data_IF_738224355842
#
_entry.id   IF_738224355842
#
_cell.length_a   1.000
_cell.length_b   1.000
_cell.length_c   1.000
_cell.angle_alpha   90.00
_cell.angle_beta   90.00
_cell.angle_gamma   90.00
#
_symmetry.space_group_name_H-M   'P 1'
#
loop_
_entity.id
_entity.type
_entity.pdbx_description
1 polymer ?
#
# COMPACT_ATOMS: atom_id res chain seq x y z
N UNK A 1 -3.92 -17.57 61.99
CA UNK A 1 -2.66 -16.13 61.78
C UNK A 1 -2.96 -15.52 60.64
N UNK A 2 -4.33 -14.66 60.19
CA UNK A 2 -4.69 -13.89 59.35
C UNK A 2 -3.45 -13.33 58.98
N UNK A 3 -3.15 -13.33 57.10
CA UNK A 3 -2.27 -12.23 56.32
C UNK A 3 -3.23 -11.13 55.60
N UNK A 4 -2.77 -9.40 55.48
CA UNK A 4 -3.92 -8.80 55.18
C UNK A 4 -3.27 -8.89 53.67
N UNK A 5 -4.55 -8.48 52.96
CA UNK A 5 -4.43 -8.15 51.31
C UNK A 5 -4.49 -6.58 51.39
N UNK A 6 -3.68 -5.95 50.98
CA UNK A 6 -2.91 -4.63 50.66
C UNK A 6 -3.69 -4.26 49.03
N UNK A 7 -4.92 -3.80 49.09
CA UNK A 7 -5.31 -2.59 47.89
C UNK A 7 -4.21 -1.91 47.59
N UNK A 8 -3.57 -2.22 46.06
CA UNK A 8 -3.25 -0.54 45.56
C UNK A 8 -4.45 -0.29 44.47
N UNK A 9 -4.27 1.22 45.30
CA UNK A 9 -5.63 2.30 44.41
C UNK A 9 -4.63 2.87 43.21
N UNK A 10 -5.02 2.63 42.09
CA UNK A 10 -4.61 3.07 40.94
C UNK A 10 -4.52 4.83 41.13
N UNK A 11 -3.42 5.71 40.46
CA UNK A 11 -3.80 7.12 40.69
C UNK A 11 -4.52 7.39 39.24
N UNK A 12 -5.46 8.02 39.34
CA UNK A 12 -5.98 8.57 37.97
C UNK A 12 -4.88 10.11 38.22
N UNK A 13 -4.66 10.31 36.57
CA UNK A 13 -3.69 11.26 35.66
C UNK A 13 -5.37 12.11 35.00
N UNK A 14 -4.64 13.31 35.37
CA UNK A 14 -5.40 14.15 34.44
C UNK A 14 -5.26 14.92 33.14
N UNK A 15 -6.29 14.78 32.83
CA UNK A 15 -6.34 14.87 30.92
C UNK A 15 -5.91 16.12 30.96
N UNK A 16 -4.99 16.50 29.41
CA UNK A 16 -4.57 17.55 28.99
C UNK A 16 -5.40 18.20 27.90
N UNK A 17 -5.94 19.28 28.55
CA UNK A 17 -6.31 20.01 27.53
C UNK A 17 -6.03 20.77 26.22
N UNK A 18 -6.28 20.12 25.06
CA UNK A 18 -5.48 20.46 23.43
C UNK A 18 -6.19 22.34 23.59
N UNK A 19 -5.15 22.77 23.75
CA UNK A 19 -5.24 24.14 23.46
C UNK A 19 -5.54 24.48 22.00
N UNK A 20 -6.53 25.05 21.08
CA UNK A 20 -6.75 25.12 20.10
C UNK A 20 -6.25 26.57 19.72
N UNK A 21 -4.96 26.40 19.30
CA UNK A 21 -3.98 27.95 18.79
C UNK A 21 -4.83 28.40 17.35
N UNK A 22 -5.78 29.48 17.73
CA UNK A 22 -6.11 30.34 16.46
C UNK A 22 -5.07 31.26 16.28
N UNK A 23 -4.41 31.05 14.67
CA UNK A 23 -3.78 32.38 14.13
C UNK A 23 -4.88 33.52 13.39
N UNK A 24 -4.68 34.39 14.10
CA UNK A 24 -5.15 35.67 13.53
C UNK A 24 -4.19 36.36 12.87
N UNK A 25 -4.19 36.41 11.57
CA UNK A 25 -3.34 37.24 10.55
C UNK A 25 -4.11 38.70 10.73
N UNK A 26 -3.57 39.50 11.12
CA UNK A 26 -3.86 41.35 10.68
C UNK A 26 -2.95 41.57 10.05
N UNK A 27 -3.18 42.58 8.93
CA UNK A 27 -2.70 43.39 8.24
C UNK A 27 -3.21 44.29 7.60
N UNK A 28 -4.29 45.35 7.15
CA UNK A 28 -4.67 45.88 6.32
C UNK A 28 -3.75 47.08 5.38
N UNK A 29 -3.50 47.39 4.53
CA UNK A 29 -3.54 48.43 4.02
C UNK A 29 -4.49 48.83 2.61
N UNK A 30 -5.47 49.74 3.09
CA UNK A 30 -6.39 50.24 2.36
C UNK A 30 -4.97 51.33 0.95
N UNK A 31 -5.30 51.17 0.31
CA UNK A 31 -4.98 52.19 -1.27
C UNK A 31 -6.67 52.33 -2.31
N UNK A 32 -6.68 53.34 -2.55
CA UNK A 32 -8.02 53.91 -3.47
C UNK A 32 -7.79 53.48 -4.84
N UNK A 33 -9.51 53.45 -5.57
CA UNK A 33 -9.85 52.98 -6.57
C UNK A 33 -9.09 54.39 -7.98
N UNK A 34 -9.33 53.69 -9.11
CA UNK A 34 -10.49 54.18 -9.89
C UNK A 34 -11.17 52.66 -10.75
N UNK A 35 -12.81 52.94 -10.48
CA UNK A 35 -13.29 52.74 -11.32
C UNK A 35 -13.88 52.72 -12.84
N UNK A 36 -12.97 51.50 -13.63
CA UNK A 36 -13.33 51.26 -14.91
C UNK A 36 -14.00 49.64 -15.66
N UNK A 37 -15.45 50.31 -15.62
CA UNK A 37 -16.15 48.71 -16.26
C UNK A 37 -15.42 48.13 -17.21
N UNK A 38 -15.21 46.38 -16.66
CA UNK A 38 -15.24 46.25 -18.24
C UNK A 38 -15.86 44.53 -17.45
N UNK A 39 -16.93 44.17 -18.28
CA UNK A 39 -17.04 42.86 -18.39
C UNK A 39 -16.69 41.44 -17.58
N UNK A 40 -17.17 41.89 -16.25
CA UNK A 40 -16.53 39.84 -15.78
C UNK A 40 -16.39 38.87 -16.60
N UNK A 41 -15.46 38.22 -17.00
CA UNK A 41 -15.90 36.81 -17.82
C UNK A 41 -14.88 36.17 -16.40
N UNK A 42 -15.68 35.33 -15.79
CA UNK A 42 -15.24 34.76 -14.55
C UNK A 42 -14.27 33.48 -15.67
N UNK A 43 -13.19 33.82 -15.48
CA UNK A 43 -11.93 32.68 -15.13
C UNK A 43 -12.29 31.68 -14.56
N UNK A 44 -12.90 30.55 -15.00
CA UNK A 44 -12.91 29.63 -13.88
C UNK A 44 -11.24 29.43 -13.86
N UNK A 45 -10.82 29.47 -12.76
CA UNK A 45 -9.79 29.07 -11.95
C UNK A 45 -9.46 27.61 -12.22
N UNK A 46 -9.01 26.75 -13.33
CA UNK A 46 -8.67 25.63 -13.28
C UNK A 46 -7.77 24.86 -12.20
N UNK A 47 -8.08 24.61 -11.43
CA UNK A 47 -8.02 24.24 -9.70
C UNK A 47 -7.15 23.15 -10.62
N UNK A 48 -5.70 22.45 -10.20
CA UNK A 48 -4.84 21.30 -11.06
C UNK A 48 -4.12 21.48 -9.70
N UNK A 49 -3.65 19.93 -9.48
CA UNK A 49 -3.11 19.17 -8.16
C UNK A 49 -1.76 18.47 -8.92
N UNK A 50 -0.86 19.04 -8.65
CA UNK A 50 0.37 18.43 -8.98
C UNK A 50 0.58 17.11 -8.35
N UNK A 51 0.95 15.83 -8.74
CA UNK A 51 1.22 14.38 -7.56
C UNK A 51 2.14 14.53 -7.56
N UNK A 52 2.35 14.20 -6.07
CA UNK A 52 3.64 14.30 -5.26
C UNK A 52 4.08 12.56 -5.12
N UNK A 53 5.03 12.48 -4.58
CA UNK A 53 5.77 11.07 -4.54
C UNK A 53 5.15 10.83 -2.99
N UNK A 54 4.23 9.60 -2.94
CA UNK A 54 2.96 9.12 -1.93
C UNK A 54 1.43 9.45 -2.14
N UNK A 55 1.45 10.62 -2.96
CA UNK A 55 0.27 10.67 -3.27
C UNK A 55 -0.61 9.29 -3.20
N UNK A 56 -2.02 9.67 -3.17
CA UNK A 56 -3.31 8.83 -3.26
C UNK A 56 -3.99 9.63 -3.70
N UNK A 57 -5.17 9.01 -4.94
CA UNK A 57 -6.55 9.93 -4.94
C UNK A 57 -7.09 9.87 -4.02
N UNK A 58 -7.32 9.08 -2.79
CA UNK A 58 -7.70 9.41 -1.57
C UNK A 58 -7.16 10.31 -0.56
N UNK A 59 -6.22 10.29 -0.41
CA UNK A 59 -5.69 11.73 -0.28
C UNK A 59 -5.78 13.08 -0.29
N UNK A 60 -5.13 12.85 -1.83
CA UNK A 60 -5.60 14.21 -2.50
C UNK A 60 -6.95 15.02 -2.33
N UNK A 61 -8.05 13.94 -2.52
CA UNK A 61 -9.58 14.54 -2.48
C UNK A 61 -9.43 14.57 -1.18
N UNK A 62 -9.52 13.99 0.04
CA UNK A 62 -9.44 14.36 1.13
C UNK A 62 -8.95 15.89 1.66
N UNK A 63 -7.49 16.24 1.07
CA UNK A 63 -7.00 17.53 1.56
C UNK A 63 -7.45 18.49 0.44
N UNK A 64 -7.93 18.25 -0.82
CA UNK A 64 -8.38 19.34 -1.62
C UNK A 64 -10.17 19.78 -1.39
N UNK A 65 -10.67 18.74 -0.60
CA UNK A 65 -11.97 19.02 -0.21
C UNK A 65 -12.86 18.66 -1.63
N UNK A 66 -12.04 17.91 -2.76
CA UNK A 66 -13.43 17.35 -3.97
C UNK A 66 -14.27 16.71 -3.40
N UNK A 67 -15.68 17.45 -3.76
CA UNK A 67 -16.87 17.07 -3.61
C UNK A 67 -17.02 15.71 -4.97
N UNK A 68 -17.32 14.76 -3.65
CA UNK A 68 -17.57 13.04 -4.33
C UNK A 68 -16.63 12.41 -3.81
N UNK A 69 -15.22 12.90 -3.56
CA UNK A 69 -14.08 11.97 -3.06
C UNK A 69 -12.94 11.99 -4.36
N UNK A 70 -12.46 10.44 -4.23
CA UNK A 70 -11.44 9.80 -4.86
C UNK A 70 -12.04 9.71 -5.91
N UNK A 71 -13.01 8.98 -5.92
CA UNK A 71 -14.08 8.65 -7.36
C UNK A 71 -14.59 9.58 -8.31
N UNK A 72 -14.89 11.05 -7.72
CA UNK A 72 -15.00 11.75 -8.82
C UNK A 72 -13.76 12.56 -9.04
N UNK A 73 -12.50 12.90 -8.34
CA UNK A 73 -11.58 13.06 -9.01
C UNK A 73 -10.78 12.00 -9.89
N UNK A 74 -10.76 10.48 -9.99
CA UNK A 74 -10.35 9.93 -10.81
C UNK A 74 -10.95 9.61 -12.06
N UNK A 75 -12.41 10.09 -11.81
CA UNK A 75 -13.62 10.03 -13.30
C UNK A 75 -12.75 11.48 -14.14
N UNK A 76 -12.96 12.32 -13.28
CA UNK A 76 -12.43 13.91 -14.45
C UNK A 76 -10.68 13.40 -14.80
N UNK A 77 -10.18 12.56 -14.25
CA UNK A 77 -8.52 12.68 -14.58
C UNK A 77 -8.74 11.08 -15.20
N UNK A 78 -9.69 10.53 -15.35
CA UNK A 78 -9.19 9.09 -16.53
C UNK A 78 -8.78 9.53 -17.36
N UNK A 79 -9.23 10.34 -18.35
CA UNK A 79 -8.43 9.85 -19.60
C UNK A 79 -6.26 10.28 -19.18
N UNK A 80 -6.01 11.14 -18.19
CA UNK A 80 -4.70 10.96 -18.11
C UNK A 80 -4.23 10.16 -16.88
N UNK A 81 -5.01 9.39 -15.43
CA UNK A 81 -4.88 8.52 -14.80
C UNK A 81 -4.56 7.11 -16.10
N UNK A 82 -5.42 6.72 -16.71
CA UNK A 82 -5.86 5.55 -17.37
C UNK A 82 -6.95 4.66 -16.67
N UNK A 83 -7.24 3.25 -16.74
CA UNK A 83 -8.25 2.62 -16.11
C UNK A 83 -7.87 2.04 -14.93
N UNK A 84 -6.64 2.55 -14.18
CA UNK A 84 -6.70 1.92 -12.77
C UNK A 84 -6.79 3.06 -11.91
N UNK A 85 -7.15 3.50 -10.63
CA UNK A 85 -7.46 4.80 -10.47
C UNK A 85 -6.32 4.43 -9.20
N UNK A 86 -5.15 3.39 -9.05
CA UNK A 86 -4.68 3.30 -8.50
C UNK A 86 -2.90 4.07 -8.81
N UNK A 87 -3.12 4.03 -10.18
CA UNK A 87 -1.86 4.35 -11.23
C UNK A 87 -1.53 6.09 -11.26
N UNK A 88 -1.43 6.58 -10.40
CA UNK A 88 -0.92 8.42 -9.94
C UNK A 88 0.50 7.82 -10.33
N UNK A 89 1.76 8.98 -10.78
CA UNK A 89 2.49 9.16 -10.16
C UNK A 89 2.73 10.28 -10.24
N UNK A 90 4.12 10.98 -9.34
CA UNK A 90 4.98 12.36 -9.01
C UNK A 90 4.84 12.87 -10.21
N UNK A 91 4.21 14.02 -10.22
CA UNK A 91 4.18 15.29 -11.01
C UNK A 91 3.20 14.93 -12.23
N UNK A 92 1.80 14.09 -11.95
CA UNK A 92 0.78 14.02 -12.94
C UNK A 92 -0.03 14.83 -12.27
N UNK A 93 -0.33 15.87 -13.51
CA UNK A 93 -1.29 17.32 -13.46
C UNK A 93 -2.72 16.19 -13.21
N UNK A 94 -3.48 16.57 -12.13
CA UNK A 94 -4.68 16.60 -11.45
C UNK A 94 -6.08 17.81 -11.85
N UNK A 95 -7.17 17.69 -12.35
CA UNK A 95 -8.22 18.16 -12.33
C UNK A 95 -9.07 18.69 -10.86
N UNK A 96 -9.17 19.01 -10.28
CA UNK A 96 -9.88 19.08 -9.07
C UNK A 96 -11.55 19.14 -9.87
N UNK A 97 -11.71 19.91 -10.56
CA UNK A 97 -13.12 20.36 -10.59
C UNK A 97 -13.73 20.14 -12.02
N UNK A 98 -13.50 19.26 -12.79
CA UNK A 98 -13.92 19.18 -14.17
C UNK A 98 -12.91 17.94 -14.77
N UNK A 99 -13.58 17.51 -15.86
CA UNK A 99 -12.94 16.30 -16.65
C UNK A 99 -11.47 17.21 -17.17
N UNK A 100 -10.04 16.63 -16.63
CA UNK A 100 -8.84 17.06 -17.35
C UNK A 100 -8.99 17.11 -18.32
N UNK A 101 -8.89 17.89 -19.70
CA UNK A 101 -8.74 18.38 -20.66
C UNK A 101 -6.93 17.94 -20.88
N UNK A 102 -6.99 16.73 -21.71
CA UNK A 102 -5.86 15.81 -22.24
C UNK A 102 -4.70 16.51 -23.13
N UNK A 103 -4.64 18.45 -22.80
CA UNK A 103 -3.19 18.95 -23.14
C UNK A 103 -2.36 19.51 -22.60
N UNK A 104 -2.24 18.87 -21.12
CA UNK A 104 -1.24 19.00 -20.72
C UNK A 104 -0.07 18.49 -20.87
N UNK A 105 1.26 19.23 -21.48
CA UNK A 105 2.44 19.07 -22.29
C UNK A 105 3.13 18.05 -21.13
N UNK A 106 3.22 16.81 -21.31
CA UNK A 106 4.07 15.88 -20.51
C UNK A 106 5.41 16.05 -21.83
N UNK A 107 6.42 17.30 -21.26
CA UNK A 107 7.71 17.26 -22.04
C UNK A 107 7.79 15.94 -21.92
N UNK A 108 8.51 15.15 -22.65
CA UNK A 108 9.37 13.84 -22.69
C UNK A 108 8.41 12.33 -22.61
N UNK A 109 7.76 12.57 -23.18
CA UNK A 109 7.23 10.88 -23.92
C UNK A 109 7.56 10.76 -25.15
N UNK A 110 8.59 10.06 -25.64
CA UNK A 110 9.17 9.33 -26.82
C UNK A 110 8.07 8.55 -27.24
N UNK A 111 7.68 9.03 -28.04
CA UNK A 111 6.87 7.52 -28.84
C UNK A 111 6.73 6.06 -28.66
N UNK A 112 5.23 6.37 -27.89
CA UNK A 112 4.54 4.76 -27.98
C UNK A 112 4.31 4.29 -29.52
N UNK A 113 5.21 3.63 -30.26
CA UNK A 113 4.97 2.89 -31.01
C UNK A 113 3.62 1.63 -30.75
N UNK A 114 2.67 1.56 -31.95
CA UNK A 114 1.24 0.58 -31.83
C UNK A 114 2.09 -0.79 -31.69
N UNK A 115 2.51 -1.13 -30.53
CA UNK A 115 2.37 -2.56 -30.34
C UNK A 115 1.70 -2.55 -28.97
N UNK A 116 0.76 -3.65 -29.12
CA UNK A 116 0.62 -4.30 -27.53
C UNK A 116 1.39 -4.51 -26.72
N UNK A 117 1.59 -3.25 -26.03
CA UNK A 117 2.49 -3.46 -24.69
C UNK A 117 1.74 -4.59 -24.07
N UNK A 118 2.79 -5.41 -23.24
CA UNK A 118 2.12 -6.39 -22.21
C UNK A 118 1.97 -5.71 -21.24
N UNK A 119 0.85 -5.44 -20.09
CA UNK A 119 1.08 -4.76 -19.06
C UNK A 119 2.08 -4.56 -18.23
N UNK A 120 2.60 -3.62 -17.70
CA UNK A 120 3.86 -3.83 -16.52
C UNK A 120 3.38 -4.30 -15.51
N UNK A 121 4.24 -5.56 -14.93
CA UNK A 121 4.26 -6.21 -13.91
C UNK A 121 3.50 -5.66 -12.82
N UNK A 122 2.71 -5.73 -11.82
CA UNK A 122 1.97 -5.16 -10.24
C UNK A 122 2.28 -5.71 -9.64
N UNK A 123 3.57 -7.15 -9.40
CA UNK A 123 3.87 -8.15 -8.50
C UNK A 123 5.23 -8.56 -8.89
N UNK A 124 6.22 -8.89 -8.19
CA UNK A 124 7.26 -9.29 -8.42
C UNK A 124 7.29 -10.61 -7.46
N UNK A 125 8.56 -11.77 -7.49
CA UNK A 125 8.76 -12.13 -6.90
C UNK A 125 9.11 -12.41 -5.51
N UNK A 126 8.92 -13.00 -4.39
CA UNK A 126 9.15 -12.37 -3.33
C UNK A 126 10.59 -12.65 -3.05
N UNK A 127 11.40 -13.99 -3.70
CA UNK A 127 12.77 -14.09 -3.38
C UNK A 127 13.08 -14.36 -4.62
N UNK A 128 14.92 -13.58 -4.81
CA UNK A 128 15.17 -14.27 -6.18
C UNK A 128 15.48 -15.43 -6.55
N UNK A 129 15.56 -16.02 -7.81
CA UNK A 129 16.77 -17.08 -7.88
C UNK A 129 16.54 -18.48 -7.69
N UNK A 130 15.28 -18.72 -6.63
CA UNK A 130 14.95 -19.63 -5.78
C UNK A 130 14.04 -20.71 -6.72
N UNK A 131 13.99 -22.10 -6.26
CA UNK A 131 13.38 -22.99 -7.17
C UNK A 131 11.87 -23.92 -6.36
N UNK A 132 10.63 -23.34 -6.46
CA UNK A 132 9.70 -23.85 -6.08
C UNK A 132 9.96 -25.35 -5.43
N UNK A 133 8.91 -25.39 -4.09
CA UNK A 133 9.41 -26.80 -3.45
C UNK A 133 8.08 -27.72 -3.18
N UNK A 134 7.44 -26.67 -2.57
CA UNK A 134 6.06 -27.38 -2.45
C UNK A 134 4.69 -26.54 -2.82
N UNK A 135 4.28 -26.44 -3.77
CA UNK A 135 2.97 -26.12 -4.04
C UNK A 135 1.86 -25.55 -3.23
N UNK A 136 0.99 -24.43 -3.61
CA UNK A 136 -0.16 -24.83 -2.97
C UNK A 136 -0.87 -26.19 -3.42
N UNK A 137 -1.99 -26.38 -1.75
CA UNK A 137 -2.88 -27.79 -1.43
C UNK A 137 -2.34 -29.06 -2.29
N UNK A 138 -0.64 -29.24 -2.21
CA UNK A 138 -0.10 -30.27 -1.88
C UNK A 138 -0.14 -30.54 -0.44
N UNK A 139 -0.31 -32.05 -0.63
CA UNK A 139 -0.81 -33.56 0.17
C UNK A 139 0.24 -33.94 0.66
N UNK A 140 0.54 -34.27 2.14
CA UNK A 140 1.14 -35.31 2.68
C UNK A 140 1.50 -35.26 4.75
N UNK A 141 2.14 -36.21 4.71
CA UNK A 141 2.05 -36.24 6.48
C UNK A 141 2.92 -34.73 7.28
N UNK A 142 3.44 -33.62 6.61
CA UNK A 142 3.62 -32.51 6.64
C UNK A 142 2.23 -31.53 6.58
N UNK A 143 1.30 -31.85 6.11
CA UNK A 143 -0.59 -31.09 5.26
C UNK A 143 -1.50 -31.87 5.67
N UNK A 144 -1.72 -32.11 6.98
CA UNK A 144 -3.19 -32.70 7.14
C UNK A 144 -4.31 -31.56 6.48
N UNK A 145 -4.57 -30.71 6.56
CA UNK A 145 -5.73 -29.68 5.65
C UNK A 145 -5.07 -29.21 4.12
N UNK A 146 -3.78 -29.73 3.55
CA UNK A 146 -3.25 -29.20 2.75
C UNK A 146 -2.50 -28.05 2.43
N UNK A 147 -1.44 -27.82 2.10
CA UNK A 147 -0.15 -26.74 2.20
C UNK A 147 -1.15 -25.57 1.04
N UNK A 148 -1.09 -24.49 2.51
CA UNK A 148 -1.44 -22.92 2.59
C UNK A 148 -1.20 -22.22 1.14
N UNK A 149 0.13 -22.21 1.13
CA UNK A 149 1.11 -21.30 0.44
C UNK A 149 1.69 -21.96 -0.77
N UNK A 150 2.89 -20.99 -1.14
CA UNK A 150 4.09 -21.98 -1.73
C UNK A 150 5.41 -21.53 -1.16
N UNK A 151 6.02 -22.85 -0.83
CA UNK A 151 7.23 -22.69 -0.75
C UNK A 151 8.59 -22.54 -1.74
N UNK A 152 9.63 -22.15 -1.51
CA UNK A 152 10.66 -21.71 -1.91
C UNK A 152 11.76 -22.27 -0.97
N UNK A 153 12.61 -23.04 -1.74
CA UNK A 153 13.94 -23.34 -0.86
C UNK A 153 14.77 -22.30 -0.81
N UNK A 154 15.06 -21.64 0.26
CA UNK A 154 16.19 -20.55 0.38
C UNK A 154 17.37 -20.33 1.57
N UNK A 155 18.54 -20.20 1.19
CA UNK A 155 19.09 -19.82 2.81
C UNK A 155 18.29 -19.23 3.82
N UNK A 156 18.66 -19.22 5.27
CA UNK A 156 18.73 -18.80 5.66
C UNK A 156 19.53 -16.99 6.09
N UNK A 157 18.83 -15.79 5.54
CA UNK A 157 18.94 -14.58 5.49
C UNK A 157 18.82 -14.03 4.02
N UNK A 158 18.51 -14.89 3.11
CA UNK A 158 18.10 -14.42 2.05
C UNK A 158 16.67 -13.52 1.96
N UNK A 159 17.18 -12.47 1.31
CA UNK A 159 16.15 -11.15 0.95
C UNK A 159 15.15 -11.36 0.72
N UNK A 160 13.57 -11.19 1.51
CA UNK A 160 12.70 -11.13 0.62
C UNK A 160 12.06 -10.21 1.11
N UNK A 161 11.21 -9.64 -0.46
CA UNK A 161 10.50 -8.36 -0.97
C UNK A 161 8.97 -8.41 -0.60
N UNK A 162 8.28 -7.52 -0.90
CA UNK A 162 6.89 -7.26 -1.42
C UNK A 162 6.70 -7.47 -1.98
N UNK A 163 5.72 -8.66 -2.74
CA UNK A 163 5.16 -8.90 -3.84
C UNK A 163 4.63 -8.19 -4.53
N UNK A 164 4.06 -7.21 -4.01
CA UNK A 164 3.08 -6.22 -4.51
C UNK A 164 2.98 -4.87 -3.53
N UNK A 165 2.64 -3.46 -4.07
CA UNK A 165 2.61 -2.24 -3.36
C UNK A 165 1.57 -2.74 -1.98
N UNK A 166 1.46 -2.07 -0.78
CA UNK A 166 0.42 -2.27 0.23
C UNK A 166 1.20 -1.60 1.48
N UNK A 167 0.08 -1.93 2.73
CA UNK A 167 -0.02 -1.70 3.87
C UNK A 167 0.49 -2.95 5.10
N UNK A 168 1.32 -3.06 5.55
CA UNK A 168 1.75 -3.84 6.33
C UNK A 168 0.61 -4.18 7.90
N UNK A 169 -0.30 -4.96 7.93
CA UNK A 169 -1.57 -5.07 9.01
C UNK A 169 -0.93 -6.04 9.29
N UNK A 170 0.26 -6.90 9.93
CA UNK A 170 0.75 -7.84 10.78
C UNK A 170 2.35 -8.06 10.41
N UNK A 171 3.37 -7.75 11.55
CA UNK A 171 4.57 -8.25 11.45
C UNK A 171 4.62 -8.80 13.22
N UNK A 172 5.70 -9.87 13.18
CA UNK A 172 6.02 -10.22 14.50
C UNK A 172 5.89 -12.16 14.37
N UNK A 173 5.81 -12.64 15.43
CA UNK A 173 5.80 -14.07 15.77
C UNK A 173 4.43 -14.55 15.72
N UNK A 174 4.29 -15.46 15.12
CA UNK A 174 3.57 -16.71 15.11
C UNK A 174 3.47 -18.02 15.09
N UNK A 175 3.14 -18.70 16.31
CA UNK A 175 3.57 -20.05 16.62
C UNK A 175 3.78 -20.73 15.62
N UNK A 176 3.01 -21.24 14.95
CA UNK A 176 3.25 -22.15 13.50
C UNK A 176 4.05 -21.59 12.56
N UNK A 177 3.96 -20.80 12.29
CA UNK A 177 4.65 -19.72 11.04
C UNK A 177 5.94 -18.93 11.21
N UNK A 178 6.17 -18.65 12.94
CA UNK A 178 7.19 -18.59 13.31
C UNK A 178 7.88 -16.99 13.40
N UNK A 179 8.68 -16.20 12.59
CA UNK A 179 8.24 -14.71 12.22
C UNK A 179 7.43 -14.10 10.74
N UNK A 180 6.75 -13.74 11.11
CA UNK A 180 5.85 -13.56 10.01
C UNK A 180 5.27 -12.13 9.66
N UNK A 181 5.12 -11.64 7.99
CA UNK A 181 4.71 -10.31 7.97
C UNK A 181 2.86 -10.76 6.88
N UNK A 182 2.73 -9.78 6.97
CA UNK A 182 1.32 -9.92 6.15
C UNK A 182 0.90 -8.48 5.73
N UNK A 183 0.40 -8.59 4.43
CA UNK A 183 0.46 -6.99 3.75
C UNK A 183 -0.76 -7.64 3.28
N UNK A 184 -1.53 -5.97 2.89
CA UNK A 184 -2.82 -5.89 2.50
C UNK A 184 -2.64 -5.24 1.18
N UNK A 185 -3.03 -5.39 0.15
CA UNK A 185 -2.82 -4.85 -1.42
C UNK A 185 -4.12 -4.18 -1.66
N UNK A 186 -4.18 -3.24 -2.57
CA UNK A 186 -5.08 -2.24 -3.18
C UNK A 186 -6.07 -2.87 -3.77
N UNK A 187 -6.08 -4.19 -4.22
CA UNK A 187 -6.98 -5.17 -5.13
C UNK A 187 -7.95 -5.97 -3.86
N UNK A 188 -7.30 -5.57 -2.58
CA UNK A 188 -8.14 -6.30 -1.14
C UNK A 188 -7.63 -7.71 -0.81
N UNK A 189 -6.74 -8.37 -1.64
CA UNK A 189 -5.64 -9.46 -1.41
C UNK A 189 -4.74 -9.12 0.15
N UNK A 190 -4.38 -10.31 0.44
CA UNK A 190 -3.25 -9.79 1.15
C UNK A 190 -1.77 -11.25 0.81
N UNK A 191 -0.75 -10.59 1.43
CA UNK A 191 0.51 -11.85 0.97
C UNK A 191 0.43 -12.01 2.31
N UNK A 192 1.16 -13.18 2.68
CA UNK A 192 1.54 -13.61 3.72
C UNK A 192 2.93 -14.20 3.41
N UNK A 193 4.34 -13.61 4.72
CA UNK A 193 5.41 -14.60 4.19
C UNK A 193 5.52 -14.57 5.57
N UNK A 194 6.33 -16.29 5.82
CA UNK A 194 6.50 -16.59 6.83
C UNK A 194 8.01 -17.29 6.99
N UNK A 195 8.16 -18.05 8.19
CA UNK A 195 9.53 -18.40 8.79
C UNK A 195 10.38 -17.95 8.58
N UNK A 196 10.63 -16.51 8.80
CA UNK A 196 11.68 -15.31 8.41
C UNK A 196 12.41 -15.75 9.80
N UNK A 197 13.67 -15.38 9.19
CA UNK A 197 15.00 -14.43 10.60
C UNK A 197 14.66 -13.38 10.96
N UNK A 198 14.31 -12.59 10.02
CA UNK A 198 14.07 -11.45 10.96
C UNK A 198 13.10 -10.46 9.89
N UNK A 199 12.13 -9.35 10.66
CA UNK A 199 11.46 -8.67 9.75
C UNK A 199 11.70 -7.56 10.18
N UNK A 200 12.41 -6.23 8.58
CA UNK A 200 12.95 -5.53 8.51
C UNK A 200 11.60 -3.97 8.70
N UNK A 201 10.01 -4.38 8.81
CA UNK A 201 9.02 -3.55 8.59
C UNK A 201 8.25 -3.92 9.90
N UNK A 202 6.89 -3.18 10.27
CA UNK A 202 6.59 -3.41 11.47
C UNK A 202 4.98 -2.82 10.85
N UNK A 203 3.91 -3.57 11.60
CA UNK A 203 2.58 -3.34 11.35
C UNK A 203 2.15 -1.72 11.05
N UNK A 204 1.47 -1.32 10.12
CA UNK A 204 0.98 -0.04 9.73
C UNK A 204 2.04 0.42 8.58
N UNK A 205 2.93 -0.01 8.62
CA UNK A 205 4.00 0.61 7.08
C UNK A 205 3.64 0.27 6.55
N UNK A 206 3.61 1.14 5.54
CA UNK A 206 3.51 1.33 3.89
C UNK A 206 4.98 0.63 2.99
N UNK A 207 4.39 0.07 2.28
CA UNK A 207 5.69 -0.83 1.07
C UNK A 207 5.47 -0.54 -0.19
N UNK A 208 6.18 -0.09 -1.23
CA UNK A 208 6.54 -0.63 -2.34
C UNK A 208 6.63 -2.11 -2.63
N UNK A 209 6.71 -1.82 -4.13
CA UNK A 209 6.59 -3.80 -4.82
C UNK A 209 7.96 -3.47 -4.67
N UNK A 210 8.70 -5.00 -4.32
CA UNK A 210 9.88 -5.17 -4.56
C UNK A 210 10.57 -4.85 -3.54
N UNK A 211 10.17 -3.59 -2.37
CA UNK A 211 10.59 -3.14 -1.32
C UNK A 211 11.08 -4.71 0.05
N UNK A 212 12.40 -4.64 0.07
CA UNK A 212 12.79 -5.21 1.21
C UNK A 212 12.10 -5.12 2.46
N UNK A 213 11.65 -6.36 3.11
CA UNK A 213 10.38 -6.55 4.12
C UNK A 213 11.19 -7.69 5.19
N UNK A 214 12.27 -8.45 4.55
CA UNK A 214 12.77 -9.39 5.72
C UNK A 214 13.99 -9.88 5.50
N UNK A 215 14.49 -10.76 6.05
CA UNK A 215 15.36 -12.32 5.75
C UNK A 215 14.58 -14.11 5.75
N UNK A 216 15.05 -14.21 4.99
CA UNK A 216 14.03 -16.03 5.30
C UNK A 216 14.84 -16.49 6.47
N UNK A 217 14.42 -17.31 6.74
CA UNK A 217 14.75 -18.36 8.27
C UNK A 217 14.21 -19.95 8.10
N UNK A 218 13.95 -20.25 9.19
CA UNK A 218 13.78 -21.62 9.39
C UNK A 218 13.26 -21.46 11.09
N UNK A 219 11.87 -20.63 11.03
CA UNK A 219 11.53 -19.94 12.40
C UNK A 219 10.10 -20.78 12.52
N UNK A 220 9.47 -21.16 13.50
CA UNK A 220 8.09 -22.04 13.48
C UNK A 220 8.19 -23.04 13.22
N UNK A 221 7.25 -23.98 12.76
CA UNK A 221 7.23 -25.31 12.18
C UNK A 221 7.53 -25.44 10.91
N UNK A 222 8.45 -25.74 10.97
CA UNK A 222 9.67 -26.11 9.46
C UNK A 222 10.28 -27.15 9.41
N UNK A 223 10.21 -27.91 8.31
CA UNK A 223 11.79 -29.06 8.40
C UNK A 223 12.95 -28.33 7.86
N UNK A 224 13.08 -27.51 7.75
CA UNK A 224 14.40 -27.02 6.70
C UNK A 224 14.32 -24.80 6.41
N UNK A 225 15.49 -24.51 6.45
CA UNK A 225 15.03 -23.15 5.71
C UNK A 225 14.90 -22.95 4.47
N UNK A 226 13.55 -22.28 4.24
CA UNK A 226 12.26 -21.64 3.38
C UNK A 226 12.02 -20.64 3.49
N UNK A 227 11.61 -20.36 2.50
CA UNK A 227 10.05 -18.92 2.70
C UNK A 227 8.97 -19.65 1.99
N UNK A 228 7.96 -19.71 3.05
CA UNK A 228 6.29 -20.06 3.03
C UNK A 228 5.93 -18.43 2.41
N UNK A 229 5.13 -18.42 1.56
CA UNK A 229 4.59 -17.52 0.87
C UNK A 229 3.12 -18.01 0.50
N UNK A 230 1.84 -17.32 0.99
CA UNK A 230 0.46 -17.39 0.72
C UNK A 230 -0.25 -16.00 -0.03
N UNK A 231 -1.04 -16.09 -0.43
CA UNK A 231 -2.06 -14.95 -0.91
C UNK A 231 -3.61 -15.46 -0.46
N UNK A 232 -4.21 -14.69 0.03
CA UNK A 232 -5.04 -14.58 0.93
C UNK A 232 -6.38 -13.73 0.69
N UNK A 233 -7.32 -14.01 0.94
CA UNK A 233 -8.27 -13.00 0.42
C UNK A 233 -8.60 -12.14 2.19
N UNK A 234 -8.19 -12.66 2.85
CA UNK A 234 -8.79 -11.97 4.47
C UNK A 234 -7.16 -12.27 5.03
N UNK A 235 -6.69 -11.51 5.93
CA UNK A 235 -5.46 -11.77 6.43
C UNK A 235 -5.31 -12.76 7.52
N UNK A 236 -6.49 -13.69 8.11
CA UNK A 236 -6.55 -15.00 8.86
C UNK A 236 -5.98 -16.00 7.85
N UNK A 237 -5.76 -16.98 9.11
CA UNK A 237 -5.54 -18.39 8.33
C UNK A 237 -6.90 -18.76 7.65
N UNK A 238 -6.40 -19.93 6.37
CA UNK A 238 -7.33 -20.25 6.03
C UNK A 238 -8.65 -20.04 4.90
N UNK A 239 -7.83 -18.64 4.19
CA UNK A 239 -8.25 -17.84 3.43
C UNK A 239 -7.41 -17.89 2.05
N UNK A 240 -6.78 -18.57 2.06
CA UNK A 240 -5.70 -18.51 0.93
C UNK A 240 -6.26 -19.12 -0.44
N UNK A 241 -5.74 -19.02 -1.14
CA UNK A 241 -5.77 -19.00 -2.49
C UNK A 241 -4.17 -18.93 -3.35
N UNK A 242 -3.98 -19.93 -4.72
CA UNK A 242 -3.17 -20.44 -4.92
C UNK A 242 -2.10 -18.95 -5.44
N UNK A 243 -0.81 -18.84 -4.70
CA UNK A 243 -0.24 -18.03 -5.17
C UNK A 243 0.60 -17.72 -6.65
N UNK A 244 0.45 -18.97 -7.21
CA UNK A 244 1.04 -18.65 -8.71
C UNK A 244 0.29 -18.89 -9.62
N UNK A 245 -1.25 -18.76 -9.29
CA UNK A 245 -2.12 -18.27 -10.35
C UNK A 245 -1.94 -16.32 -9.79
N UNK A 246 -1.79 -16.18 -8.59
CA UNK A 246 -2.17 -14.24 -8.31
C UNK A 246 -0.40 -14.17 -9.00
N UNK A 247 0.85 -14.38 -8.55
CA UNK A 247 1.47 -13.76 -9.12
C UNK A 247 1.53 -13.48 -11.01
N UNK A 248 1.17 -14.86 -11.27
CA UNK A 248 0.93 -14.51 -13.17
C UNK A 248 -0.14 -14.08 -13.26
N UNK A 249 -1.42 -13.59 -12.67
CA UNK A 249 -2.21 -12.31 -13.06
C UNK A 249 -1.59 -11.36 -12.84
N UNK A 250 -0.61 -11.03 -12.28
CA UNK A 250 -0.08 -9.83 -11.94
C UNK A 250 0.79 -9.46 -12.49
N UNK A 251 1.04 -10.44 -13.71
CA UNK A 251 2.33 -10.72 -14.80
C UNK A 251 4.07 -10.95 -14.02
N UNK A 252 3.58 -11.69 -13.20
CA UNK A 252 5.08 -12.41 -12.86
C UNK A 252 4.99 -13.68 -13.57
N UNK A 253 5.73 -14.37 -13.79
CA UNK A 253 6.44 -15.73 -14.44
C UNK A 253 7.03 -16.22 -13.17
N UNK A 254 6.75 -17.24 -12.10
CA UNK A 254 7.17 -18.15 -11.12
C UNK A 254 7.80 -19.24 -11.53
#
# INVERSE_FOLDING_TARGET
MSSPHGRHRAARRPGSARTLATRASAAGATLALPVIGASTAFAEEDTTYTVASGDTLSVIAAEQDVDGGWQTLYENNRSVIGEDPNLIAPGMELSLDGPADGTGTNADNASYGTGTAAAEPTAVMPVDGSTPTAGYEASGANWQNGHTGQDWSVPVGTTVKAAAKGTVVEAGWDDSFGYQIVIRHGDGDYTHYAHLSQTDVSAGDTVGMGDRIAQSGATGNVTGPHLHFEVRTTPEYGSAKDPITWLANHGVTA
#
